data_IF_217781497763
#
_entry.id   IF_217781497763
#
_cell.length_a   1.000
_cell.length_b   1.000
_cell.length_c   1.000
_cell.angle_alpha   90.00
_cell.angle_beta   90.00
_cell.angle_gamma   90.00
#
_symmetry.space_group_name_H-M   'P 1'
#
loop_
_entity.id
_entity.type
_entity.pdbx_description
1 polymer ?
#
# COMPACT_ATOMS: atom_id res chain seq x y z
N UNK A 1 -5.74 -12.43 -1.11
CA UNK A 1 -4.55 -12.02 -0.65
C UNK A 1 -4.86 -10.77 -0.39
N UNK A 2 -5.19 -10.30 1.15
CA UNK A 2 -5.01 -8.78 1.66
C UNK A 2 -3.99 -8.22 1.18
N UNK A 3 -2.95 -8.30 1.40
CA UNK A 3 -1.47 -7.42 0.74
C UNK A 3 -1.93 -7.54 -0.73
N UNK A 4 -2.23 -8.08 -1.45
CA UNK A 4 -1.75 -7.62 -2.96
C UNK A 4 -3.48 -6.65 -3.24
N UNK A 5 -4.58 -6.95 -2.94
CA UNK A 5 -5.55 -5.81 -2.52
C UNK A 5 -4.76 -4.64 -2.39
N UNK A 6 -4.39 -4.39 -1.24
CA UNK A 6 -3.47 -3.32 -0.36
C UNK A 6 -2.61 -2.51 -1.36
N UNK A 7 -2.04 -3.15 -1.96
CA UNK A 7 -1.05 -2.79 -2.54
C UNK A 7 -1.76 -2.24 -3.89
N UNK A 8 -2.71 -2.76 -4.82
CA UNK A 8 -3.67 -2.14 -5.65
C UNK A 8 -3.86 -0.40 -5.38
N UNK A 9 -4.72 -0.56 -4.68
CA UNK A 9 -5.29 1.05 -3.87
C UNK A 9 -4.29 1.49 -3.56
N UNK A 10 -2.92 1.11 -2.83
CA UNK A 10 -1.60 1.90 -2.83
C UNK A 10 -1.32 2.69 -4.17
N UNK A 11 -1.18 1.42 -5.30
CA UNK A 11 -0.95 2.35 -6.30
C UNK A 11 -1.63 3.28 -7.50
N UNK A 12 -2.97 2.77 -7.37
CA UNK A 12 -3.91 3.61 -7.13
C UNK A 12 -4.00 4.71 -7.00
N UNK A 13 -4.03 5.22 -5.87
CA UNK A 13 -3.79 6.47 -4.67
C UNK A 13 -2.50 7.19 -5.33
N UNK A 14 -1.48 6.43 -5.47
CA UNK A 14 0.24 7.27 -6.10
C UNK A 14 -0.59 7.72 -7.36
N UNK A 15 -1.25 6.95 -8.24
CA UNK A 15 -1.27 7.38 -9.32
C UNK A 15 -2.49 8.82 -9.92
N UNK A 16 -3.14 8.30 -9.15
CA UNK A 16 -4.14 9.54 -8.83
C UNK A 16 -3.37 11.13 -8.58
N UNK A 17 -2.89 11.13 -7.31
CA UNK A 17 -2.01 11.69 -6.88
C UNK A 17 -0.82 12.49 -7.72
N UNK A 18 -0.49 11.51 -9.11
CA UNK A 18 0.49 12.39 -9.83
C UNK A 18 -0.28 12.72 -11.02
N UNK A 19 -0.86 12.52 -11.01
CA UNK A 19 -2.32 13.32 -12.29
C UNK A 19 -2.71 13.95 -11.67
N UNK A 20 -3.17 14.69 -10.50
CA UNK A 20 -3.64 15.44 -9.47
C UNK A 20 -2.28 16.28 -9.59
N UNK A 21 -1.24 16.44 -9.41
CA UNK A 21 -0.16 17.02 -9.42
C UNK A 21 0.19 17.14 -10.68
N UNK A 22 0.46 16.80 -11.55
CA UNK A 22 0.67 17.10 -12.96
C UNK A 22 -0.39 18.09 -13.62
N UNK A 23 -1.66 17.82 -13.25
CA UNK A 23 -2.64 18.77 -13.61
C UNK A 23 -2.56 20.39 -12.86
N UNK A 24 -2.65 20.58 -11.60
CA UNK A 24 -2.14 21.21 -10.78
C UNK A 24 -1.05 22.55 -10.88
N UNK A 25 0.05 21.61 -11.42
CA UNK A 25 1.97 22.27 -11.34
C UNK A 25 2.15 22.86 -12.72
N UNK A 26 1.18 21.64 -13.73
CA UNK A 26 1.96 22.14 -15.34
C UNK A 26 3.26 21.81 -15.57
N UNK A 27 3.16 20.42 -14.99
CA UNK A 27 5.34 20.11 -14.60
C UNK A 27 4.78 18.60 -15.78
N UNK A 28 5.73 18.33 -16.21
CA UNK A 28 5.71 17.23 -17.12
C UNK A 28 6.06 15.88 -16.40
N UNK A 29 4.79 14.95 -16.37
CA UNK A 29 4.35 13.51 -15.44
C UNK A 29 5.27 13.20 -15.04
N UNK A 30 6.65 12.65 -15.94
CA UNK A 30 8.03 12.54 -15.41
C UNK A 30 8.47 13.23 -14.31
N UNK A 31 8.50 14.60 -14.15
CA UNK A 31 8.73 15.38 -13.32
C UNK A 31 8.34 15.77 -12.41
N UNK A 32 6.82 15.42 -12.17
CA UNK A 32 5.56 15.24 -11.23
C UNK A 32 6.54 14.02 -10.16
N UNK A 33 6.43 12.48 -11.13
CA UNK A 33 6.89 11.50 -10.51
C UNK A 33 8.25 11.24 -9.84
N UNK A 34 9.13 12.09 -10.20
CA UNK A 34 10.52 12.48 -9.62
C UNK A 34 10.62 13.13 -8.28
N UNK A 35 9.68 14.48 -8.12
CA UNK A 35 9.44 15.54 -7.58
C UNK A 35 8.13 15.01 -5.97
N UNK A 36 7.55 14.18 -6.35
CA UNK A 36 6.53 13.40 -5.91
C UNK A 36 7.24 12.18 -4.84
N UNK A 37 8.94 11.87 -5.19
CA UNK A 37 9.83 10.68 -4.29
C UNK A 37 11.14 11.21 -4.42
N UNK A 38 11.22 12.95 -4.03
CA UNK A 38 11.98 12.67 -2.65
C UNK A 38 11.03 12.92 -1.25
N UNK A 39 11.79 11.83 -0.36
CA UNK A 39 11.09 11.86 0.79
C UNK A 39 11.39 13.17 1.68
N UNK A 40 10.23 14.25 1.03
CA UNK A 40 10.25 15.63 1.74
C UNK A 40 9.80 15.06 3.29
N UNK A 41 10.92 15.16 3.53
CA UNK A 41 10.82 14.96 5.22
C UNK A 41 10.33 15.79 5.97
N UNK A 42 9.12 16.25 6.34
CA UNK A 42 8.31 17.28 6.95
C UNK A 42 6.94 18.21 5.98
N UNK A 43 6.64 17.35 4.87
CA UNK A 43 5.86 17.79 4.29
C UNK A 43 4.38 17.00 4.71
N UNK A 44 3.30 17.46 4.13
CA UNK A 44 1.46 16.32 3.98
C UNK A 44 2.20 15.30 3.22
N UNK A 45 2.94 14.81 2.28
CA UNK A 45 3.17 13.92 1.53
C UNK A 45 3.76 12.77 3.02
N UNK A 46 4.55 13.16 3.61
CA UNK A 46 5.04 12.01 4.73
C UNK A 46 4.02 11.64 5.65
N UNK A 47 3.11 12.03 5.88
CA UNK A 47 1.91 11.46 6.66
C UNK A 47 1.53 10.20 5.83
N UNK A 48 0.81 10.51 4.58
CA UNK A 48 0.25 9.49 3.67
C UNK A 48 1.76 8.22 3.51
N UNK A 49 2.73 8.53 3.19
CA UNK A 49 3.77 6.96 3.36
C UNK A 49 4.26 6.69 4.51
N UNK A 50 3.78 7.50 5.97
CA UNK A 50 4.16 6.68 7.12
C UNK A 50 2.69 5.66 7.55
N UNK A 51 1.75 5.97 6.74
CA UNK A 51 0.21 5.46 6.96
C UNK A 51 0.13 3.96 6.57
N UNK A 52 0.72 4.75 4.78
CA UNK A 52 1.06 3.43 3.72
C UNK A 52 2.05 2.30 4.34
N UNK A 53 2.95 2.89 4.64
CA UNK A 53 3.83 1.57 5.63
C UNK A 53 3.04 1.30 6.54
N UNK A 54 2.79 1.58 7.57
CA UNK A 54 1.84 1.00 8.62
C UNK A 54 0.78 0.03 8.33
N UNK A 55 -0.20 0.32 6.86
CA UNK A 55 -1.13 -0.50 5.99
C UNK A 55 -0.53 -1.24 5.67
N UNK A 56 0.64 -1.46 5.08
CA UNK A 56 1.82 -2.81 4.24
C UNK A 56 2.00 -3.69 5.53
N UNK A 57 2.38 -3.09 6.62
CA UNK A 57 2.47 -4.10 7.93
C UNK A 57 1.64 -4.84 8.36
N UNK A 58 0.11 -4.48 8.67
CA UNK A 58 -0.93 -4.83 8.64
C UNK A 58 -1.68 -5.78 7.95
N UNK A 59 -1.51 -5.13 6.47
CA UNK A 59 -1.77 -6.49 5.90
C UNK A 59 -1.21 -7.64 5.29
N UNK A 60 0.62 -7.59 5.67
CA UNK A 60 1.07 -8.79 5.42
C UNK A 60 0.72 -9.79 6.50
N UNK A 61 0.57 -8.86 8.02
CA UNK A 61 0.53 -9.59 9.15
C UNK A 61 -0.97 -10.60 8.88
N UNK A 62 -2.09 -9.80 8.39
CA UNK A 62 -3.16 -10.58 8.18
C UNK A 62 -3.03 -11.21 7.14
N UNK A 63 -2.28 -11.54 5.89
CA UNK A 63 -2.58 -12.51 4.86
C UNK A 63 -1.25 -13.64 5.98
N UNK A 64 -0.28 -13.53 6.67
CA UNK A 64 0.28 -14.27 7.46
C UNK A 64 -0.62 -15.02 8.40
N UNK A 65 -1.67 -14.12 9.06
CA UNK A 65 -2.34 -14.94 10.27
C UNK A 65 -3.55 -16.25 9.28
N UNK A 66 -4.17 -15.09 8.07
CA UNK A 66 -5.23 -16.34 7.46
C UNK A 66 -4.01 -17.63 6.78
N UNK A 67 -3.04 -17.49 6.54
CA UNK A 67 -2.19 -18.58 6.21
C UNK A 67 -2.00 -19.28 7.30
N UNK A 68 -1.27 -19.00 8.77
CA UNK A 68 -1.33 -20.23 10.03
C UNK A 68 -2.62 -20.69 10.36
N UNK A 69 -3.56 -19.70 9.97
CA UNK A 69 -4.74 -20.45 10.14
C UNK A 69 -5.38 -21.40 9.22
N UNK A 70 -5.17 -21.32 8.03
CA UNK A 70 -5.59 -22.12 7.32
C UNK A 70 -4.71 -23.24 7.51
N UNK A 71 -3.34 -23.66 7.69
CA UNK A 71 -2.68 -24.75 8.22
C UNK A 71 -3.31 -25.39 9.27
N UNK A 72 -3.83 -24.86 10.56
CA UNK A 72 -4.36 -25.48 11.66
C UNK A 72 -5.41 -26.21 11.06
N UNK A 73 -6.30 -25.78 10.27
CA UNK A 73 -7.74 -25.93 9.77
C UNK A 73 -7.67 -27.39 8.97
N UNK A 74 -6.52 -27.86 8.51
CA UNK A 74 -5.72 -29.08 7.34
C UNK A 74 -5.26 -29.65 8.54
N UNK A 75 -4.88 -29.62 9.45
CA UNK A 75 -4.29 -30.39 10.16
C UNK A 75 -5.44 -31.11 11.92
N UNK A 76 -6.45 -30.52 11.35
CA UNK A 76 -7.74 -31.65 12.29
C UNK A 76 -8.45 -32.71 11.51
N UNK A 77 -8.16 -33.78 11.54
CA UNK A 77 -9.02 -34.76 10.83
C UNK A 77 -10.39 -34.63 11.20
N UNK A 78 -11.13 -34.12 10.41
CA UNK A 78 -12.28 -34.41 10.39
C UNK A 78 -13.40 -35.42 11.53
N UNK A 79 -13.32 -35.44 13.01
CA UNK A 79 -13.88 -36.06 13.91
C UNK A 79 -15.28 -36.27 13.06
N UNK A 80 -15.74 -37.73 12.58
CA UNK A 80 -17.01 -38.35 12.20
C UNK A 80 -17.22 -39.17 13.32
#
# INVERSE_FOLDING_TARGET
>A
MVTVIYLTILVSMLFSMAIFDAIIFEKFIIESIKEVYPFELGTRRTIVTVWAVIGLFAAVITDYQSYKKKQNLKTRPTEK
#
